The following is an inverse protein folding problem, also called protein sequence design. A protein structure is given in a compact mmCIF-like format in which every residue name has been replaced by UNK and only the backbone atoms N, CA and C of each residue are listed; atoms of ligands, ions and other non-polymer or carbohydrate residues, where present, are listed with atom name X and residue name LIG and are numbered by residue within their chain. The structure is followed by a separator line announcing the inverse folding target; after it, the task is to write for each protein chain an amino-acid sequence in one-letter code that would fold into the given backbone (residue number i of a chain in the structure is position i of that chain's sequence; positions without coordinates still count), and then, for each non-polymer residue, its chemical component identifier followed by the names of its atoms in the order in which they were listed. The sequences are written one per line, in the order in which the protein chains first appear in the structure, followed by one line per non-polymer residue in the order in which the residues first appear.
data_IF_115553861539
#
_entry.id   IF_115553861539
#
_cell.length_a   1.000
_cell.length_b   1.000
_cell.length_c   1.000
_cell.angle_alpha   90.00
_cell.angle_beta   90.00
_cell.angle_gamma   90.00
#
_symmetry.space_group_name_H-M   'P 1'
#
loop_
_entity.id
_entity.type
_entity.pdbx_description
1 polymer ?
#
# COMPACT_ATOMS: atom_id res chain seq x y z
N UNK A 1 -28.13 10.44 11.47
CA UNK A 1 -26.63 10.59 9.87
C UNK A 1 -26.76 8.69 9.81
N UNK A 2 -26.98 8.65 8.99
CA UNK A 2 -27.19 6.35 8.42
C UNK A 2 -25.64 6.37 8.73
N UNK A 3 -24.77 5.50 9.51
CA UNK A 3 -23.32 5.52 9.51
C UNK A 3 -22.90 4.87 8.22
N UNK A 4 -22.11 5.46 7.89
CA UNK A 4 -21.27 5.06 6.54
C UNK A 4 -20.69 4.13 6.69
N UNK A 5 -20.93 2.65 6.27
CA UNK A 5 -20.58 1.31 6.39
C UNK A 5 -19.01 1.35 6.67
N UNK A 6 -18.15 1.27 7.29
CA UNK A 6 -16.37 0.56 7.84
C UNK A 6 -16.14 -0.11 6.34
N UNK A 7 -15.59 0.68 5.15
CA UNK A 7 -15.18 0.47 3.97
C UNK A 7 -13.98 0.04 4.67
N UNK A 8 -13.63 -1.44 4.42
CA UNK A 8 -12.17 -2.22 4.52
C UNK A 8 -11.55 -1.71 3.22
N UNK A 9 -10.63 -0.47 3.26
CA UNK A 9 -9.47 -0.20 2.25
C UNK A 9 -8.52 -1.23 1.55
N UNK A 10 -8.14 -1.41 0.88
CA UNK A 10 -7.35 -2.31 -0.07
C UNK A 10 -6.23 -1.87 -0.02
N UNK A 11 -5.36 -2.71 0.77
CA UNK A 11 -3.91 -2.46 1.20
C UNK A 11 -2.99 -2.92 0.30
N UNK A 12 -2.08 -2.04 -0.06
CA UNK A 12 -1.37 -1.72 -1.34
C UNK A 12 0.31 -1.76 -1.19
N UNK A 13 1.27 -2.60 -2.11
CA UNK A 13 2.62 -2.16 -1.95
C UNK A 13 2.83 -2.01 -3.24
N UNK A 14 3.93 -1.02 -3.02
CA UNK A 14 4.15 -0.40 -4.67
C UNK A 14 5.85 -0.69 -4.80
N UNK A 15 6.47 -1.95 -5.53
CA UNK A 15 7.59 -2.84 -5.73
C UNK A 15 8.24 -2.03 -7.20
N UNK A 16 9.22 -1.07 -7.38
CA UNK A 16 9.64 -0.99 -8.50
C UNK A 16 11.12 0.17 -8.44
N UNK A 17 12.21 -0.41 -8.98
CA UNK A 17 13.25 0.27 -8.49
C UNK A 17 13.87 2.06 -9.44
N UNK A 18 12.57 2.30 -9.76
CA UNK A 18 12.48 3.73 -9.87
C UNK A 18 11.57 4.66 -9.37
N UNK A 19 12.14 5.33 -8.66
CA UNK A 19 11.40 6.35 -7.98
C UNK A 19 10.19 7.14 -8.62
N UNK A 20 10.88 7.58 -9.83
CA UNK A 20 9.64 8.18 -10.52
C UNK A 20 8.14 7.74 -10.68
N UNK A 21 8.46 6.47 -11.09
CA UNK A 21 7.24 5.03 -11.47
C UNK A 21 6.39 4.80 -10.38
N UNK A 22 7.21 4.86 -9.21
CA UNK A 22 6.49 4.68 -7.87
C UNK A 22 5.46 6.13 -7.48
N UNK A 23 6.12 7.41 -7.70
CA UNK A 23 5.46 8.76 -7.33
C UNK A 23 4.14 8.60 -8.35
N UNK A 24 4.35 8.67 -9.68
CA UNK A 24 3.38 8.61 -10.58
C UNK A 24 2.28 7.37 -10.00
N UNK A 25 2.60 5.94 -9.90
CA UNK A 25 1.40 5.22 -9.53
C UNK A 25 1.11 5.66 -8.35
N UNK A 26 1.57 6.11 -7.16
CA UNK A 26 1.17 6.80 -6.14
C UNK A 26 -0.34 7.72 -6.24
N UNK A 27 0.62 8.92 -7.35
CA UNK A 27 -0.54 10.14 -7.68
C UNK A 27 -1.95 9.41 -8.34
N UNK A 28 -1.82 8.57 -9.17
CA UNK A 28 -2.67 7.72 -10.22
C UNK A 28 -4.14 7.18 -8.98
N UNK A 29 -3.39 6.60 -7.96
CA UNK A 29 -4.07 5.84 -6.79
C UNK A 29 -4.54 7.26 -5.59
N UNK A 30 -4.06 8.62 -5.57
CA UNK A 30 -4.59 8.94 -4.33
C UNK A 30 -6.33 9.39 -4.38
N UNK A 31 -6.93 9.00 -5.41
CA UNK A 31 -8.01 9.86 -5.78
C UNK A 31 -9.49 8.36 -5.26
N UNK A 32 -8.63 7.31 -5.13
CA UNK A 32 -9.03 6.11 -4.70
C UNK A 32 -9.73 5.84 -3.03
N UNK A 33 -10.70 6.44 -2.35
CA UNK A 33 -11.12 6.37 -1.17
C UNK A 33 -10.70 4.77 -0.70
N UNK A 34 -10.65 3.88 -1.57
CA UNK A 34 -10.80 2.42 -0.85
C UNK A 34 -9.61 1.79 -1.05
N UNK A 35 -8.38 2.80 -1.72
CA UNK A 35 -7.07 2.09 -1.46
C UNK A 35 -6.70 2.53 -0.63
N UNK A 36 -5.49 1.91 -0.42
CA UNK A 36 -4.19 2.51 1.19
C UNK A 36 -2.84 1.91 0.75
N UNK A 37 -1.77 2.91 -0.14
CA UNK A 37 -0.55 2.61 -0.03
C UNK A 37 -0.19 2.44 1.51
N UNK A 38 0.45 1.41 1.38
CA UNK A 38 1.10 1.00 2.57
C UNK A 38 2.68 1.41 2.93
N UNK A 39 3.21 0.76 2.11
CA UNK A 39 4.30 1.07 1.74
C UNK A 39 5.09 0.71 0.14
N UNK A 40 6.47 1.26 -0.13
CA UNK A 40 6.97 1.09 -1.05
C UNK A 40 8.34 0.76 -1.16
N UNK A 41 9.07 -0.36 -1.95
CA UNK A 41 10.23 -0.60 -2.23
C UNK A 41 10.74 -0.63 -3.46
N UNK A 42 12.08 -0.74 -3.92
CA UNK A 42 12.59 -0.57 -5.03
C UNK A 42 13.29 -2.13 -5.42
N UNK A 43 13.15 -2.98 -4.28
CA UNK A 43 13.30 -4.56 -4.70
C UNK A 43 12.70 -5.56 -4.15
N UNK A 44 12.71 -6.93 -4.29
CA UNK A 44 11.91 -7.72 -3.93
C UNK A 44 12.42 -8.09 -2.26
N UNK A 45 13.85 -7.90 -1.88
CA UNK A 45 14.33 -8.30 -0.85
C UNK A 45 13.82 -7.08 0.49
N UNK A 46 13.96 -5.69 -0.13
CA UNK A 46 13.19 -4.44 0.69
C UNK A 46 11.48 -5.14 0.91
N UNK A 47 10.96 -5.59 -0.44
CA UNK A 47 9.26 -5.68 -0.14
C UNK A 47 9.30 -6.26 1.06
N UNK A 48 10.31 -7.88 1.13
CA UNK A 48 10.07 -8.71 1.87
C UNK A 48 10.33 -8.20 3.09
N UNK A 49 11.22 -7.88 3.77
CA UNK A 49 11.89 -6.84 4.63
C UNK A 49 10.28 -6.36 5.22
N UNK A 50 9.75 -5.20 4.65
CA UNK A 50 8.42 -4.69 5.03
C UNK A 50 7.79 -5.31 5.28
N UNK A 51 6.95 -6.49 4.50
CA UNK A 51 6.15 -7.20 4.30
C UNK A 51 5.94 -7.87 6.31
N UNK A 52 7.36 -8.74 6.80
CA UNK A 52 7.21 -9.01 8.40
C UNK A 52 7.05 -8.10 9.02
N UNK A 53 7.31 -6.87 9.09
CA UNK A 53 6.59 -5.89 9.75
C UNK A 53 4.84 -5.37 9.67
N UNK A 54 4.98 -5.16 8.85
CA UNK A 54 3.27 -5.08 8.17
C UNK A 54 2.54 -6.17 8.59
N UNK A 55 2.89 -7.09 8.78
CA UNK A 55 1.43 -8.23 8.87
C UNK A 55 1.98 -8.71 10.61
N UNK A 56 0.89 -8.21 11.64
CA UNK A 56 1.47 -9.06 12.51
C UNK A 56 0.19 -9.93 12.31
N UNK A 57 1.29 -11.37 11.70
CA UNK A 57 1.00 -12.92 12.04
C UNK A 57 0.44 -13.02 13.68
N UNK A 58 -1.23 -13.10 13.75
CA UNK A 58 -1.81 -13.70 14.50
C UNK A 58 -1.30 -14.98 14.77
N UNK A 59 -0.77 -15.33 15.67
CA UNK A 59 -0.59 -17.53 15.21
C UNK A 59 -1.71 -17.57 16.15
#
# INVERSE_FOLDING_TARGET
MPNKPNTIKKQLFIVDDHNLFRDGIKFILSDEEHLEVLAEASNGKEFLDLLQYSVQIWY
#
